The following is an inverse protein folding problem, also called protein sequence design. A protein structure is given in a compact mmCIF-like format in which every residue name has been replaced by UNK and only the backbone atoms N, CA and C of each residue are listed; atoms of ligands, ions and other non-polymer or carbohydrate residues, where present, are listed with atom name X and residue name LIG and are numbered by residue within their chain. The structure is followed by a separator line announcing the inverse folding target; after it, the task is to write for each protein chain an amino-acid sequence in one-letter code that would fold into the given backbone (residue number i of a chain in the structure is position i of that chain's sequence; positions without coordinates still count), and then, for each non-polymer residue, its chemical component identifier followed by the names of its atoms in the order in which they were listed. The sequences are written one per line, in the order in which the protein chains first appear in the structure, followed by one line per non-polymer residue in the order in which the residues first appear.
data_IF_301118278449
#
_entry.id   IF_301118278449
#
_cell.length_a   1.000
_cell.length_b   1.000
_cell.length_c   1.000
_cell.angle_alpha   90.00
_cell.angle_beta   90.00
_cell.angle_gamma   90.00
#
_symmetry.space_group_name_H-M   'P 1'
#
loop_
_entity.id
_entity.type
_entity.pdbx_description
1 polymer ?
#
# COMPACT_ATOMS: atom_id res chain seq x y z
N UNK A 1 9.19 -5.01 13.73
CA UNK A 1 8.85 -6.32 13.15
C UNK A 1 8.27 -6.43 12.10
N UNK A 2 8.37 -7.13 11.27
CA UNK A 2 8.22 -7.18 9.90
C UNK A 2 8.34 -6.38 8.93
N UNK A 3 9.13 -6.97 7.86
CA UNK A 3 9.79 -6.65 6.66
C UNK A 3 9.16 -5.56 5.45
N UNK A 4 7.65 -5.82 5.60
CA UNK A 4 6.79 -5.36 4.42
C UNK A 4 7.23 -3.66 4.24
N UNK A 5 6.19 -3.17 3.20
CA UNK A 5 6.82 -1.81 3.06
C UNK A 5 6.71 -0.42 4.31
N UNK A 6 5.49 -0.70 5.25
CA UNK A 6 5.67 -0.18 6.36
C UNK A 6 6.96 -0.45 7.42
N UNK A 7 7.61 -1.37 7.64
CA UNK A 7 8.31 -2.10 8.53
C UNK A 7 9.64 -1.72 7.89
N UNK A 8 9.82 -1.01 6.69
CA UNK A 8 10.97 -1.13 6.00
C UNK A 8 10.51 0.78 6.26
N UNK A 9 9.59 1.53 5.75
CA UNK A 9 9.44 2.56 5.91
C UNK A 9 9.74 3.69 7.03
N UNK A 10 9.07 2.73 8.52
CA UNK A 10 9.58 3.12 9.76
C UNK A 10 10.81 2.67 10.04
N UNK A 11 11.29 1.71 9.48
CA UNK A 11 12.85 1.76 10.41
C UNK A 11 13.98 2.53 9.40
N UNK A 12 13.57 2.83 8.10
CA UNK A 12 14.26 4.30 7.13
C UNK A 12 13.87 5.34 8.17
N UNK A 13 12.93 5.76 8.45
CA UNK A 13 12.94 7.04 9.00
C UNK A 13 13.62 7.03 10.76
N UNK A 14 13.65 6.20 11.79
CA UNK A 14 14.04 6.12 13.09
C UNK A 14 15.52 5.92 12.85
N UNK A 15 16.33 5.01 11.94
CA UNK A 15 18.00 5.03 11.19
C UNK A 15 18.25 6.23 11.10
N UNK A 16 17.33 7.42 9.92
CA UNK A 16 17.45 8.10 9.68
C UNK A 16 17.36 9.51 10.94
N UNK A 17 17.21 9.18 12.35
CA UNK A 17 17.01 10.22 13.33
C UNK A 17 18.06 9.91 14.33
N UNK A 18 19.02 8.77 14.14
CA UNK A 18 19.73 8.38 15.37
C UNK A 18 19.80 7.17 15.96
N UNK A 19 18.54 6.91 15.84
CA UNK A 19 18.12 5.12 16.39
C UNK A 19 19.26 4.24 16.00
N UNK A 20 19.19 2.86 16.95
CA UNK A 20 19.72 2.03 16.13
C UNK A 20 18.50 0.83 16.15
N UNK A 21 18.26 0.37 14.76
CA UNK A 21 17.08 -0.32 14.78
C UNK A 21 17.35 -1.57 13.91
N UNK A 22 16.92 -2.37 14.32
CA UNK A 22 16.88 -4.18 13.68
C UNK A 22 15.45 -4.37 13.12
N UNK A 23 15.18 -5.30 11.74
CA UNK A 23 13.91 -5.16 11.64
C UNK A 23 14.12 -6.83 11.27
N UNK A 24 13.23 -7.18 12.07
CA UNK A 24 12.80 -9.04 11.82
C UNK A 24 11.91 -9.32 11.50
N UNK A 25 12.05 -10.48 10.15
CA UNK A 25 10.77 -10.50 9.43
C UNK A 25 11.33 -12.50 9.12
N UNK A 26 10.17 -12.99 9.24
CA UNK A 26 10.36 -14.52 8.71
C UNK A 26 10.61 -14.95 7.37
N UNK A 27 10.16 -13.99 6.27
CA UNK A 27 10.33 -14.22 5.04
C UNK A 27 11.50 -13.16 4.20
N UNK A 28 11.64 -12.70 5.25
CA UNK A 28 12.27 -11.03 4.38
C UNK A 28 12.16 -10.20 3.69
N UNK A 29 12.55 -9.40 3.18
CA UNK A 29 11.57 -8.34 2.89
C UNK A 29 10.91 -8.37 2.09
N UNK A 30 9.90 -7.34 2.05
CA UNK A 30 8.94 -7.46 1.02
C UNK A 30 7.95 -8.44 0.42
N UNK A 31 7.89 -9.50 1.40
CA UNK A 31 7.47 -10.95 1.11
C UNK A 31 6.13 -11.28 1.42
N UNK A 32 5.26 -10.01 2.10
CA UNK A 32 3.88 -10.30 2.32
C UNK A 32 3.12 -9.27 1.49
N UNK A 33 1.98 -8.64 1.56
CA UNK A 33 0.98 -8.05 0.84
C UNK A 33 1.62 -7.23 0.20
N UNK A 34 3.24 -6.59 0.14
CA UNK A 34 3.78 -5.55 -0.69
C UNK A 34 4.35 -6.25 -1.84
N UNK A 35 4.76 -7.76 -1.99
CA UNK A 35 4.84 -8.13 -2.94
C UNK A 35 3.76 -8.15 -4.43
N UNK A 36 2.48 -8.01 -3.10
CA UNK A 36 1.43 -8.39 -4.83
C UNK A 36 0.74 -7.03 -4.96
N UNK A 37 1.31 -5.66 -4.06
CA UNK A 37 0.92 -4.50 -4.28
C UNK A 37 1.13 -3.86 -5.63
N UNK A 38 -0.23 -3.62 -6.42
CA UNK A 38 0.39 -2.60 -7.88
C UNK A 38 0.65 -1.20 -7.42
N UNK A 39 1.06 -0.65 -5.99
CA UNK A 39 1.44 0.57 -5.58
C UNK A 39 0.43 1.85 -6.34
N UNK A 40 -0.81 1.99 -6.01
CA UNK A 40 -1.17 3.17 -6.30
C UNK A 40 -1.82 3.83 -5.43
N UNK A 41 -1.26 4.93 -6.31
CA UNK A 41 -1.71 6.80 -5.14
C UNK A 41 -2.60 6.90 -5.40
N UNK A 42 -4.13 6.62 -4.68
CA UNK A 42 -5.15 7.43 -5.12
C UNK A 42 -6.10 7.43 -4.25
N UNK A 43 -5.73 8.23 -3.38
CA UNK A 43 -6.39 8.93 -2.61
C UNK A 43 -8.26 9.34 -1.87
N UNK A 44 -8.21 9.96 -3.58
CA UNK A 44 -9.84 9.89 -3.41
C UNK A 44 -10.76 8.84 -4.02
N UNK A 45 -9.87 7.78 -4.01
CA UNK A 45 -10.89 6.49 -4.96
C UNK A 45 -11.00 5.18 -3.60
N UNK A 46 -9.51 5.32 -3.21
CA UNK A 46 -9.16 4.11 -1.78
C UNK A 46 -9.97 4.84 -0.47
N UNK A 47 -9.78 5.91 -0.59
CA UNK A 47 -10.42 6.83 0.76
C UNK A 47 -11.93 6.97 0.91
N UNK A 48 -12.67 5.87 0.61
CA UNK A 48 -13.99 5.60 0.91
C UNK A 48 -14.58 6.62 2.55
N UNK A 49 -13.82 6.48 3.38
CA UNK A 49 -14.05 7.02 4.79
C UNK A 49 -13.26 8.05 4.67
N UNK A 50 -13.98 9.08 5.48
CA UNK A 50 -13.25 10.91 5.55
C UNK A 50 -12.30 10.42 6.03
N UNK A 51 -11.94 9.62 7.11
CA UNK A 51 -10.78 9.41 8.23
C UNK A 51 -9.63 9.29 7.06
N UNK A 52 -9.50 8.43 6.27
CA UNK A 52 -9.07 7.44 5.44
C UNK A 52 -8.30 8.14 4.16
N UNK A 53 -9.87 9.11 3.52
CA UNK A 53 -9.13 9.99 2.84
C UNK A 53 -8.02 11.39 3.13
N UNK A 54 -8.06 11.42 4.72
CA UNK A 54 -7.81 12.55 5.15
C UNK A 54 -6.14 12.17 4.82
N UNK A 55 -5.59 11.04 5.91
CA UNK A 55 -4.57 10.47 5.97
C UNK A 55 -4.08 10.09 4.26
N UNK A 56 -5.00 9.39 3.46
CA UNK A 56 -4.62 9.05 2.17
C UNK A 56 -3.66 10.65 1.39
N UNK A 57 -4.22 11.68 1.37
CA UNK A 57 -4.39 13.06 0.88
C UNK A 57 -2.60 13.66 1.48
N UNK A 58 -2.69 13.71 3.03
CA UNK A 58 -1.89 13.73 4.02
C UNK A 58 -0.39 13.28 3.67
N UNK A 59 -0.52 11.65 3.07
CA UNK A 59 -0.05 10.46 3.03
C UNK A 59 1.01 11.03 1.62
N UNK A 60 -0.43 11.43 0.92
CA UNK A 60 0.57 11.63 -0.69
C UNK A 60 1.10 12.94 -0.70
N UNK A 61 1.27 13.97 -0.43
CA UNK A 61 1.62 15.26 -0.21
C UNK A 61 3.04 15.22 -0.10
N UNK A 62 3.36 13.80 1.37
CA UNK A 62 4.73 13.63 1.54
C UNK A 62 5.24 12.69 0.46
N UNK A 63 4.90 12.23 -0.67
CA UNK A 63 5.44 11.12 -1.53
C UNK A 63 6.69 11.47 -2.16
N UNK A 64 6.55 13.14 -2.85
CA UNK A 64 7.74 13.61 -4.12
C UNK A 64 8.62 13.39 -3.04
N UNK A 65 8.70 14.23 -2.25
CA UNK A 65 9.92 14.15 -0.95
C UNK A 65 10.53 12.68 -0.55
N UNK A 66 9.54 11.89 0.00
CA UNK A 66 9.82 10.48 0.22
C UNK A 66 10.84 10.02 -0.70
N UNK A 67 10.49 9.84 -1.73
CA UNK A 67 10.47 9.02 -2.88
C UNK A 67 12.46 9.37 -3.13
N UNK A 68 12.29 10.66 -3.74
CA UNK A 68 13.26 11.29 -3.68
C UNK A 68 14.35 11.21 -2.31
N UNK A 69 14.20 11.25 -1.25
CA UNK A 69 15.58 11.08 -0.42
C UNK A 69 15.66 9.91 -0.13
N UNK A 70 14.34 8.83 -0.32
CA UNK A 70 14.87 6.91 -0.25
C UNK A 70 15.67 7.14 -1.54
N UNK A 71 15.24 7.08 -2.85
CA UNK A 71 15.98 6.97 -3.98
C UNK A 71 17.77 7.18 -3.85
N UNK A 72 17.67 8.71 -2.99
CA UNK A 72 19.14 9.46 -3.29
C UNK A 72 19.95 8.14 -1.40
N UNK A 73 19.41 8.12 -0.56
CA UNK A 73 20.29 7.13 0.70
C UNK A 73 20.04 5.70 0.48
N UNK A 74 19.64 5.06 -0.77
CA UNK A 74 19.48 3.75 -0.99
C UNK A 74 20.45 3.82 -2.27
N UNK A 75 21.13 4.62 -2.88
CA UNK A 75 21.66 4.76 -4.00
C UNK A 75 20.70 3.99 -5.51
N UNK A 76 19.77 3.90 -5.15
CA UNK A 76 18.86 2.71 -6.31
C UNK A 76 17.77 3.96 -6.76
N UNK A 77 17.13 3.49 -8.08
CA UNK A 77 16.32 4.70 -8.59
C UNK A 77 15.16 3.91 -8.58
N UNK A 78 13.84 4.54 -8.32
CA UNK A 78 12.82 4.09 -7.95
C UNK A 78 11.55 4.56 -8.63
N UNK A 79 10.95 3.67 -9.66
CA UNK A 79 9.77 3.69 -10.73
C UNK A 79 8.41 4.38 -10.09
N UNK A 80 7.97 5.52 -10.22
CA UNK A 80 7.35 6.95 -9.08
C UNK A 80 6.71 7.37 -10.41
N UNK A 81 5.55 7.54 -10.47
CA UNK A 81 4.76 8.79 -11.32
C UNK A 81 3.87 9.11 -11.06
N UNK A 82 3.40 10.57 -11.43
CA UNK A 82 2.36 11.14 -10.63
C UNK A 82 1.28 11.63 -11.77
N UNK A 83 1.33 10.34 -12.89
CA UNK A 83 1.18 10.68 -14.38
C UNK A 83 -0.66 11.22 -14.07
N UNK A 84 -1.35 10.89 -13.20
CA UNK A 84 -3.05 10.56 -12.71
C UNK A 84 -3.23 9.28 -13.32
N UNK A 85 -4.60 9.57 -12.68
CA UNK A 85 -5.38 8.47 -12.99
C UNK A 85 -7.00 8.48 -13.48
N UNK A 86 -6.94 7.27 -14.45
CA UNK A 86 -8.49 7.67 -15.20
C UNK A 86 -9.44 6.51 -15.02
N UNK A 87 -10.52 7.04 -14.11
CA UNK A 87 -11.83 6.43 -14.31
C UNK A 87 -12.75 6.47 -15.33
N UNK A 88 -12.93 5.19 -15.91
CA UNK A 88 -13.57 4.81 -17.45
C UNK A 88 -15.11 4.46 -17.02
N UNK A 89 -16.30 5.04 -17.42
CA UNK A 89 -17.22 4.36 -17.62
C UNK A 89 -17.31 3.39 -18.79
N UNK A 90 -18.17 2.53 -18.55
CA UNK A 90 -18.96 1.91 -19.77
C UNK A 90 -20.06 1.66 -20.20
N UNK A 91 -20.82 2.53 -19.14
CA UNK A 91 -22.58 2.18 -19.42
C UNK A 91 -23.31 3.40 -18.58
N UNK A 92 -24.04 3.76 -18.81
CA UNK A 92 -24.94 5.41 -18.27
C UNK A 92 -25.01 4.92 -16.96
N UNK A 93 -25.08 3.90 -16.30
CA UNK A 93 -25.52 3.66 -14.98
C UNK A 93 -23.56 4.17 -14.01
N UNK A 94 -22.71 3.44 -14.71
CA UNK A 94 -21.26 3.68 -14.50
C UNK A 94 -20.88 5.70 -14.80
N UNK A 95 -21.24 6.10 -15.57
CA UNK A 95 -21.25 7.38 -15.65
C UNK A 95 -21.89 8.37 -15.21
N UNK A 96 -23.01 7.92 -14.86
CA UNK A 96 -23.95 8.67 -14.07
C UNK A 96 -22.88 8.28 -12.21
N UNK A 97 -22.14 7.50 -11.80
CA UNK A 97 -21.46 7.47 -10.59
C UNK A 97 -20.63 8.67 -10.86
N UNK A 98 -19.84 8.44 -12.08
CA UNK A 98 -18.68 9.83 -12.33
C UNK A 98 -18.69 11.05 -12.02
N UNK A 99 -20.13 11.52 -12.58
CA UNK A 99 -20.82 12.79 -12.86
C UNK A 99 -20.98 13.06 -11.25
N UNK A 100 -21.29 12.17 -10.71
CA UNK A 100 -21.83 12.50 -9.12
C UNK A 100 -20.11 12.67 -8.16
N UNK A 101 -19.04 11.63 -8.47
CA UNK A 101 -18.12 12.02 -7.93
C UNK A 101 -16.94 13.13 -8.25
N UNK A 102 -17.11 13.78 -9.69
CA UNK A 102 -17.03 14.83 -9.66
C UNK A 102 -17.80 15.84 -9.02
N UNK A 103 -18.85 16.00 -9.25
CA UNK A 103 -19.25 17.33 -8.73
C UNK A 103 -18.86 17.23 -6.88
N UNK A 104 -18.68 16.14 -6.07
CA UNK A 104 -18.25 16.05 -5.18
C UNK A 104 -16.80 16.27 -4.71
N UNK A 105 -16.33 16.17 -5.91
CA UNK A 105 -14.47 16.79 -6.15
C UNK A 105 -14.38 18.16 -6.34
N UNK A 106 -15.46 19.17 -7.10
CA UNK A 106 -15.13 20.25 -7.49
C UNK A 106 -15.85 21.22 -6.21
N UNK A 107 -16.99 20.41 -5.19
CA UNK A 107 -17.33 20.90 -3.74
C UNK A 107 -16.21 20.89 -3.15
N UNK A 108 -14.99 20.10 -3.14
CA UNK A 108 -13.98 19.55 -2.08
C UNK A 108 -12.39 20.45 -2.49
N UNK A 109 -13.07 20.78 -3.71
CA UNK A 109 -11.79 21.66 -4.59
C UNK A 109 -10.51 20.57 -5.08
N UNK A 110 -10.74 19.54 -5.25
CA UNK A 110 -10.22 18.01 -6.00
C UNK A 110 -10.25 18.94 -7.28
N UNK A 111 -8.67 18.99 -7.93
CA UNK A 111 -8.32 19.00 -8.93
C UNK A 111 -9.08 17.50 -10.18
N UNK A 112 -10.07 17.81 -10.94
CA UNK A 112 -10.49 16.70 -11.54
C UNK A 112 -11.36 17.12 -12.88
N UNK A 113 -10.69 16.62 -14.00
CA UNK A 113 -11.65 16.08 -15.42
C UNK A 113 -12.72 15.33 -15.53
N UNK A 114 -13.84 16.04 -15.91
CA UNK A 114 -14.62 14.81 -16.29
C UNK A 114 -14.96 14.76 -17.80
N UNK A 115 -14.56 14.29 -18.12
CA UNK A 115 -14.82 13.73 -20.67
C UNK A 115 -15.83 13.34 -20.76
N UNK A 116 -15.96 13.16 -22.25
CA UNK A 116 -16.12 12.26 -22.84
C UNK A 116 -15.55 11.46 -23.39
N UNK A 117 -15.72 10.36 -23.71
CA UNK A 117 -15.22 8.70 -24.45
C UNK A 117 -14.13 8.91 -25.45
N UNK A 118 -14.36 10.30 -26.59
CA UNK A 118 -13.66 10.60 -27.28
C UNK A 118 -12.53 11.51 -27.06
N UNK A 119 -12.20 12.35 -26.10
CA UNK A 119 -11.68 12.95 -25.32
C UNK A 119 -10.53 11.70 -24.08
N UNK A 120 -10.91 10.91 -23.76
CA UNK A 120 -10.20 9.65 -22.81
C UNK A 120 -9.67 8.57 -23.81
N UNK A 121 -10.36 8.86 -25.11
CA UNK A 121 -9.46 7.73 -25.75
C UNK A 121 -8.45 8.80 -26.63
N UNK A 122 -8.59 9.78 -26.85
CA UNK A 122 -7.12 10.52 -27.38
C UNK A 122 -5.91 10.56 -25.88
N UNK A 123 -6.88 10.52 -24.85
CA UNK A 123 -5.32 10.40 -23.86
C UNK A 123 -4.67 9.36 -23.57
N UNK A 124 -5.71 8.31 -23.67
CA UNK A 124 -4.86 6.72 -23.89
C UNK A 124 -5.92 6.34 -24.87
N UNK A 125 -4.75 5.61 -26.29
CA UNK A 125 -5.50 5.08 -27.31
C UNK A 125 -5.16 4.08 -27.88
N UNK A 126 -5.47 3.09 -26.52
CA UNK A 126 -5.46 1.55 -26.63
C UNK A 126 -6.67 1.05 -25.38
N UNK A 127 -7.48 1.79 -25.12
CA UNK A 127 -8.69 2.07 -24.44
C UNK A 127 -9.70 1.38 -24.82
N UNK A 128 -10.38 0.32 -24.68
CA UNK A 128 -11.85 -0.01 -25.56
C UNK A 128 -12.72 0.99 -25.87
N UNK A 129 -13.05 1.36 -27.48
CA UNK A 129 -14.08 2.14 -28.11
C UNK A 129 -15.37 2.42 -27.46
N UNK A 130 -15.69 1.24 -26.43
CA UNK A 130 -16.93 1.56 -25.68
C UNK A 130 -17.14 1.69 -24.64
N UNK A 131 -16.25 2.87 -24.00
CA UNK A 131 -16.30 4.10 -23.26
C UNK A 131 -17.35 5.11 -23.09
N UNK A 132 -18.22 5.36 -22.16
CA UNK A 132 -19.22 6.09 -22.34
C UNK A 132 -18.44 7.85 -21.93
N UNK A 133 -18.07 7.52 -20.58
CA UNK A 133 -17.19 9.43 -20.15
C UNK A 133 -15.84 8.51 -19.48
N UNK A 134 -15.40 9.54 -18.92
CA UNK A 134 -14.30 9.03 -18.03
C UNK A 134 -13.49 10.58 -17.17
N UNK A 135 -12.93 10.21 -16.04
CA UNK A 135 -12.89 10.68 -14.97
C UNK A 135 -11.31 11.16 -14.45
N UNK A 136 -10.55 12.06 -14.80
CA UNK A 136 -9.36 12.12 -14.72
C UNK A 136 -9.30 12.83 -13.35
N UNK A 137 -8.59 12.46 -12.28
CA UNK A 137 -7.97 12.59 -11.08
C UNK A 137 -5.81 12.98 -11.40
N UNK A 138 -5.72 14.12 -11.63
CA UNK A 138 -4.63 14.40 -12.36
C UNK A 138 -3.13 14.34 -11.16
N UNK A 139 -3.62 14.54 -10.02
CA UNK A 139 -2.67 14.39 -8.68
C UNK A 139 -2.27 13.34 -8.19
N UNK A 140 -3.05 12.01 -8.64
CA UNK A 140 -2.46 10.55 -8.42
C UNK A 140 -1.45 10.08 -9.28
N UNK A 141 -1.33 8.93 -8.83
CA UNK A 141 -0.14 8.06 -9.64
C UNK A 141 0.27 6.66 -9.29
N UNK A 142 1.30 6.48 -8.82
CA UNK A 142 1.96 4.81 -8.90
C UNK A 142 3.30 5.23 -8.29
N UNK A 143 3.72 3.99 -7.74
CA UNK A 143 4.72 3.49 -7.46
C UNK A 143 5.36 2.27 -7.02
N UNK A 144 6.45 1.53 -8.11
CA UNK A 144 6.79 0.66 -8.05
C UNK A 144 6.94 0.13 -6.83
N UNK A 145 6.05 -0.63 -5.92
CA UNK A 145 6.17 -1.01 -4.29
C UNK A 145 7.43 -2.06 -4.37
N UNK A 146 7.64 -3.07 -4.68
CA UNK A 146 8.61 -3.74 -4.52
C UNK A 146 10.05 -2.99 -4.54
N UNK A 147 10.28 -2.01 -5.74
CA UNK A 147 11.52 -1.43 -5.74
C UNK A 147 11.34 -0.45 -4.28
N UNK A 148 10.36 0.29 -4.13
CA UNK A 148 10.04 1.69 -2.68
C UNK A 148 10.55 0.49 -1.87
N UNK A 149 10.19 -0.75 -1.64
CA UNK A 149 10.48 -1.66 -0.31
C UNK A 149 12.18 -2.16 -0.19
N UNK A 150 12.41 -2.27 -1.70
CA UNK A 150 14.16 -2.90 -1.62
C UNK A 150 14.78 -1.31 -1.35
N UNK A 151 14.80 -0.06 -1.88
CA UNK A 151 15.00 1.09 -1.82
C UNK A 151 15.08 1.13 -0.12
N UNK A 152 14.25 1.48 0.23
CA UNK A 152 13.67 1.36 1.75
C UNK A 152 14.80 0.64 3.13
N UNK A 153 14.66 -0.44 2.79
CA UNK A 153 15.55 -1.54 3.33
C UNK A 153 17.17 -1.19 2.74
N UNK A 154 17.73 -1.13 1.98
CA UNK A 154 18.62 -0.53 1.51
C UNK A 154 19.71 0.40 1.94
N UNK A 155 18.27 1.69 2.18
CA UNK A 155 18.69 2.82 2.70
C UNK A 155 18.57 3.17 4.40
N UNK A 156 17.83 2.14 4.77
CA UNK A 156 17.56 1.55 6.32
C UNK A 156 19.49 1.11 6.82
N UNK A 157 19.87 -0.06 5.93
CA UNK A 157 20.90 -0.68 6.05
C UNK A 157 22.24 0.25 6.01
N UNK A 158 22.04 0.64 5.08
CA UNK A 158 23.30 1.77 4.65
C UNK A 158 23.36 2.77 5.52
N UNK A 159 22.21 3.38 6.52
CA UNK A 159 22.40 3.72 7.66
C UNK A 159 22.48 2.79 9.20
N UNK A 160 22.92 1.98 9.05
CA UNK A 160 23.20 1.00 10.40
C UNK A 160 22.20 0.25 11.09
N UNK A 161 20.88 0.29 10.24
CA UNK A 161 19.78 -0.83 10.54
C UNK A 161 20.23 -2.28 10.42
N UNK A 162 19.74 -3.19 10.83
CA UNK A 162 19.94 -4.68 10.84
C UNK A 162 18.50 -5.55 10.07
N UNK A 163 19.33 -6.57 9.52
CA UNK A 163 17.77 -7.46 9.30
C UNK A 163 18.53 -8.52 9.54
N UNK A 164 17.15 -9.35 9.73
CA UNK A 164 17.60 -10.59 11.26
C UNK A 164 15.93 -11.47 10.42
N UNK A 165 16.30 -12.71 9.97
CA UNK A 165 15.34 -13.23 9.26
C UNK A 165 15.20 -14.09 10.16
N UNK A 166 14.08 -14.22 10.64
CA UNK A 166 13.20 -14.74 12.45
C UNK A 166 11.96 -15.14 12.07
N UNK A 167 11.00 -16.07 12.66
CA UNK A 167 9.74 -16.13 13.26
C UNK A 167 10.09 -15.46 14.57
N UNK A 168 8.76 -14.69 14.67
CA UNK A 168 8.49 -14.11 16.78
C UNK A 168 7.88 -15.33 17.27
N UNK A 169 8.30 -15.59 18.83
CA UNK A 169 7.70 -16.31 19.09
C UNK A 169 6.62 -15.34 20.16
N UNK A 170 7.24 -14.58 20.79
CA UNK A 170 6.62 -13.70 21.74
C UNK A 170 7.14 -12.57 21.88
N UNK A 171 6.53 -11.13 22.55
CA UNK A 171 6.50 -10.13 22.68
C UNK A 171 6.28 -10.12 24.37
N UNK A 172 7.47 -9.16 24.99
CA UNK A 172 7.62 -8.70 26.26
C UNK A 172 7.73 -7.39 26.28
N UNK A 173 6.65 -6.06 26.59
CA UNK A 173 6.70 -4.98 26.98
C UNK A 173 6.86 -4.94 28.35
N UNK A 174 7.73 -3.51 29.13
CA UNK A 174 7.82 -3.18 29.97
C UNK A 174 8.58 -2.24 30.03
N UNK A 175 8.80 -1.15 31.36
CA UNK A 175 9.10 0.09 31.40
C UNK A 175 10.28 -0.02 31.48
N UNK A 176 11.19 0.67 30.12
CA UNK A 176 12.12 0.76 30.07
C UNK A 176 12.95 -0.46 28.88
N UNK A 177 12.42 -1.38 28.95
CA UNK A 177 12.71 -2.68 27.86
C UNK A 177 11.59 -3.63 27.57
N UNK A 178 11.96 -3.89 25.93
CA UNK A 178 10.65 -4.64 25.59
C UNK A 178 12.30 -6.10 25.01
N UNK A 179 10.96 -7.02 25.20
CA UNK A 179 12.24 -8.54 25.18
C UNK A 179 11.06 -8.94 23.41
N UNK A 180 12.18 -9.25 22.82
CA UNK A 180 11.48 -10.20 21.65
C UNK A 180 12.36 -11.79 21.53
N UNK A 181 11.10 -12.93 21.94
CA UNK A 181 11.63 -14.01 21.98
C UNK A 181 11.47 -14.41 20.32
N UNK A 182 12.39 -14.60 19.67
CA UNK A 182 12.35 -14.83 18.09
C UNK A 182 13.65 -16.44 18.26
N UNK A 183 13.32 -16.92 16.66
CA UNK A 183 13.80 -18.21 16.32
C UNK A 183 15.29 -17.85 16.36
N UNK A 184 15.88 -16.58 16.11
CA UNK A 184 16.90 -16.55 15.94
C UNK A 184 17.91 -15.80 17.78
N UNK A 185 16.96 -16.28 18.52
CA UNK A 185 17.03 -15.77 20.07
C UNK A 185 16.53 -14.34 20.53
N UNK A 186 16.62 -14.44 21.78
CA UNK A 186 16.65 -13.81 22.34
C UNK A 186 16.61 -11.81 21.78
N UNK A 187 15.88 -11.09 21.69
CA UNK A 187 16.35 -9.36 21.12
C UNK A 187 15.47 -8.44 22.20
N UNK A 188 16.73 -7.16 22.44
CA UNK A 188 16.24 -6.18 23.92
C UNK A 188 16.36 -5.32 22.64
N UNK A 189 15.23 -4.30 23.18
CA UNK A 189 15.47 -3.19 22.54
C UNK A 189 14.51 -1.78 22.94
N UNK A 190 14.53 -0.53 23.35
CA UNK A 190 13.72 -0.23 24.11
C UNK A 190 12.14 0.56 23.80
N UNK A 191 12.14 0.28 22.37
CA UNK A 191 10.95 -0.20 21.80
C UNK A 191 10.61 -1.01 20.83
N UNK A 192 9.31 -1.37 20.68
CA UNK A 192 9.05 -2.75 19.39
C UNK A 192 8.43 -2.28 18.86
N UNK A 193 7.81 -2.29 17.72
CA UNK A 193 7.01 -1.29 16.41
C UNK A 193 6.32 -2.54 15.81
N UNK A 194 5.22 -3.15 16.04
CA UNK A 194 4.40 -3.93 15.28
C UNK A 194 3.90 -3.86 13.46
N UNK A 195 4.84 -4.29 13.11
CA UNK A 195 4.75 -4.18 11.33
C UNK A 195 4.58 -5.11 10.46
N UNK A 196 3.84 -6.16 11.07
CA UNK A 196 3.56 -7.85 10.67
C UNK A 196 2.77 -7.62 9.95
N UNK A 197 1.86 -7.32 8.94
CA UNK A 197 0.94 -7.17 8.22
C UNK A 197 -0.24 -7.90 8.99
N UNK A 198 -0.97 -8.96 7.58
CA UNK A 198 -1.24 -10.00 8.22
C UNK A 198 -1.20 -10.63 9.34
N UNK A 199 0.01 -10.83 9.63
CA UNK A 199 0.17 -11.77 10.56
C UNK A 199 0.34 -10.97 12.03
N UNK A 200 0.20 -9.93 12.00
CA UNK A 200 0.17 -9.06 13.10
C UNK A 200 -0.82 -9.53 14.23
N UNK A 201 -2.09 -10.13 13.85
CA UNK A 201 -2.63 -10.91 15.15
C UNK A 201 -2.25 -12.44 16.09
N UNK A 202 -1.19 -12.81 15.05
CA UNK A 202 -0.44 -13.61 15.59
C UNK A 202 0.53 -13.47 16.25
N UNK A 203 0.90 -12.15 16.53
CA UNK A 203 2.10 -12.51 17.89
C UNK A 203 1.89 -12.33 19.16
N UNK A 204 1.90 -13.11 19.94
CA UNK A 204 1.85 -13.44 21.26
C UNK A 204 2.88 -12.28 21.96
N UNK A 205 2.13 -11.63 23.20
CA UNK A 205 0.44 -12.22 23.53
C UNK A 205 -0.28 -10.95 22.81
N UNK A 206 -0.01 -10.28 21.96
CA UNK A 206 -0.73 -9.52 21.31
C UNK A 206 -2.01 -9.71 20.09
N UNK A 207 -2.79 -9.15 20.23
CA UNK A 207 -3.85 -10.03 19.29
C UNK A 207 -4.44 -8.42 18.67
N UNK A 208 -3.93 -7.85 18.06
CA UNK A 208 -4.90 -6.43 17.01
C UNK A 208 -5.87 -7.17 16.31
N UNK A 209 -6.83 -6.49 15.89
CA UNK A 209 -8.05 -7.70 15.09
C UNK A 209 -7.52 -7.62 13.80
N UNK A 210 -6.41 -7.77 13.56
CA UNK A 210 -5.79 -7.68 12.07
C UNK A 210 -6.11 -9.35 11.60
N UNK A 211 -7.00 -9.08 10.35
CA UNK A 211 -7.32 -10.38 9.15
C UNK A 211 -6.46 -10.61 7.94
N UNK A 212 -6.36 -11.53 7.31
CA UNK A 212 -6.01 -11.58 6.26
C UNK A 212 -7.36 -11.33 4.94
N UNK A 213 -7.14 -10.88 4.27
CA UNK A 213 -7.89 -10.66 3.01
C UNK A 213 -7.39 -10.69 1.50
N UNK A 214 -7.09 -11.69 1.38
CA UNK A 214 -6.27 -12.43 -0.24
C UNK A 214 -6.67 -11.49 -1.25
N UNK A 215 -5.80 -11.05 -2.34
CA UNK A 215 -5.91 -10.58 -3.44
C UNK A 215 -5.00 -10.74 -4.54
N UNK A 216 -5.95 -11.36 -5.71
CA UNK A 216 -4.82 -12.05 -6.83
C UNK A 216 -4.82 -10.55 -7.85
N UNK A 217 -3.44 -10.52 -7.89
CA UNK A 217 -3.14 -9.31 -9.42
C UNK A 217 -2.61 -10.58 -10.10
N UNK A 218 -2.86 -10.00 -12.06
CA UNK A 218 -1.89 -10.73 -13.10
C UNK A 218 -1.13 -9.40 -12.81
N UNK A 219 0.35 -9.88 -13.43
CA UNK A 219 1.31 -9.57 -14.06
C UNK A 219 1.35 -9.59 -15.59
N UNK A 220 1.02 -8.62 -16.10
CA UNK A 220 0.92 -8.67 -17.91
C UNK A 220 2.30 -8.44 -18.26
N UNK A 221 2.84 -8.69 -19.21
CA UNK A 221 3.80 -7.57 -20.13
C UNK A 221 3.63 -7.69 -21.65
N UNK A 222 3.83 -6.19 -22.31
CA UNK A 222 3.97 -5.89 -23.20
C UNK A 222 5.06 -5.61 -24.05
N UNK A 223 5.43 -5.62 -25.20
CA UNK A 223 6.72 -4.34 -26.40
C UNK A 223 6.58 -3.40 -25.59
N UNK A 224 5.37 -2.65 -25.76
CA UNK A 224 5.10 -1.41 -25.59
C UNK A 224 4.70 -0.88 -24.46
N UNK A 225 4.83 0.00 -23.35
CA UNK A 225 3.68 0.37 -22.30
C UNK A 225 2.41 0.37 -22.99
N UNK A 226 1.46 -0.31 -22.76
CA UNK A 226 0.05 0.16 -23.37
C UNK A 226 -0.53 1.23 -22.60
N UNK A 227 -0.46 1.72 -21.49
CA UNK A 227 -1.19 2.93 -20.88
C UNK A 227 -0.22 4.22 -20.73
N UNK A 228 -0.36 5.61 -20.61
CA UNK A 228 0.31 6.41 -19.86
C UNK A 228 0.30 6.15 -18.34
N UNK A 229 -1.01 6.01 -17.57
CA UNK A 229 -1.41 6.21 -16.31
C UNK A 229 -2.52 4.85 -15.86
N UNK A 230 -2.32 5.41 -14.75
CA UNK A 230 -3.69 4.40 -13.83
C UNK A 230 -4.52 4.45 -14.57
N UNK A 231 -5.65 3.22 -14.69
CA UNK A 231 -7.07 3.27 -15.53
C UNK A 231 -8.26 2.06 -14.28
N UNK A 232 -8.88 2.83 -13.71
CA UNK A 232 -9.89 2.02 -13.21
C UNK A 232 -10.98 1.80 -14.10
N UNK A 233 -11.41 0.60 -14.10
CA UNK A 233 -12.70 0.43 -14.71
C UNK A 233 -13.91 0.19 -13.11
N UNK A 234 -14.70 -0.80 -13.39
CA UNK A 234 -15.98 -0.95 -12.37
C UNK A 234 -15.44 -2.07 -11.61
N UNK A 235 -14.75 -3.55 -12.64
CA UNK A 235 -14.24 -4.68 -11.72
C UNK A 235 -12.47 -5.07 -11.46
N UNK A 236 -11.82 -4.42 -12.14
CA UNK A 236 -10.67 -4.12 -11.96
C UNK A 236 -9.77 -2.88 -12.48
N UNK A 237 -8.80 -2.60 -12.34
CA UNK A 237 -7.99 -1.60 -12.60
C UNK A 237 -6.52 -2.14 -13.02
N UNK A 238 -5.59 -0.82 -13.69
CA UNK A 238 -5.25 -1.39 -14.57
C UNK A 238 -3.65 -0.64 -14.11
N UNK A 239 -2.52 -0.67 -14.34
CA UNK A 239 -0.76 -0.28 -13.64
C UNK A 239 0.04 -0.21 -14.40
N UNK A 240 0.31 0.78 -15.63
CA UNK A 240 1.29 0.59 -16.11
C UNK A 240 2.74 0.69 -15.79
N UNK A 241 3.86 0.14 -16.11
CA UNK A 241 5.05 0.11 -15.69
C UNK A 241 5.50 0.72 -16.57
N UNK A 242 7.08 1.10 -16.77
CA UNK A 242 8.02 1.96 -17.59
C UNK A 242 8.32 0.80 -18.55
N UNK A 243 8.49 -0.20 -18.64
CA UNK A 243 9.28 -1.98 -18.86
C UNK A 243 8.22 -2.66 -19.35
N UNK A 244 6.99 -1.82 -20.15
CA UNK A 244 6.01 -2.78 -20.66
C UNK A 244 4.92 -3.51 -19.78
N UNK A 245 5.29 -3.60 -18.49
CA UNK A 245 4.83 -4.87 -17.67
C UNK A 245 3.43 -3.96 -17.19
N UNK A 246 2.64 -4.50 -16.94
CA UNK A 246 1.04 -4.30 -16.89
C UNK A 246 0.38 -4.73 -15.95
N UNK A 247 -0.04 -4.51 -14.39
CA UNK A 247 -0.66 -5.09 -13.52
C UNK A 247 -2.25 -5.10 -13.29
N UNK A 248 -2.95 -6.00 -13.49
CA UNK A 248 -3.82 -6.15 -13.43
C UNK A 248 -4.46 -6.46 -12.24
N UNK A 249 -5.64 -5.78 -11.29
CA UNK A 249 -5.90 -6.07 -9.62
C UNK A 249 -7.44 -5.47 -9.38
N UNK A 250 -7.93 -6.28 -8.82
CA UNK A 250 -7.69 -7.38 -7.80
C UNK A 250 -9.04 -7.75 -7.50
N UNK A 251 -8.72 -9.04 -7.18
CA UNK A 251 -9.66 -9.57 -6.39
C UNK A 251 -9.80 -9.61 -5.17
N UNK A 252 -10.89 -9.90 -4.04
CA UNK A 252 -10.96 -9.36 -2.70
C UNK A 252 -11.58 -10.79 -2.23
N UNK A 253 -11.01 -11.48 -1.25
CA UNK A 253 -11.33 -13.04 -0.88
C UNK A 253 -11.21 -13.19 0.50
N UNK A 254 -11.90 -13.46 1.16
CA UNK A 254 -11.89 -13.65 3.01
C UNK A 254 -11.48 -15.45 3.17
N UNK A 255 -10.63 -15.74 2.72
CA UNK A 255 -9.99 -17.41 2.46
C UNK A 255 -9.29 -17.27 3.64
N UNK A 256 -8.94 -16.69 4.87
CA UNK A 256 -7.71 -17.11 5.67
C UNK A 256 -6.14 -16.82 5.20
N UNK A 257 -5.74 -17.28 5.41
CA UNK A 257 -4.16 -17.17 5.29
C UNK A 257 -3.82 -18.15 3.89
N UNK A 258 -4.98 -18.58 3.13
CA UNK A 258 -4.58 -19.23 1.88
C UNK A 258 -3.66 -17.93 0.79
N UNK A 259 -2.98 -18.35 0.62
CA UNK A 259 -1.81 -17.83 -0.83
C UNK A 259 -2.04 -18.67 -1.90
N UNK A 260 -2.82 -19.21 -2.07
CA UNK A 260 -2.93 -19.56 -3.50
C UNK A 260 -3.71 -19.03 -4.82
N UNK A 261 -2.80 -19.15 -5.92
CA UNK A 261 -3.76 -18.55 -7.14
C UNK A 261 -5.63 -19.33 -7.72
N UNK A 262 -5.83 -18.95 -7.74
CA UNK A 262 -7.31 -19.44 -8.58
C UNK A 262 -7.55 -19.09 -9.84
N UNK A 263 -8.05 -20.56 -10.46
CA UNK A 263 -8.21 -20.07 -11.74
C UNK A 263 -9.55 -19.06 -12.25
N UNK A 264 -10.47 -19.24 -11.43
CA UNK A 264 -11.75 -18.53 -11.24
C UNK A 264 -10.91 -16.64 -10.97
N UNK A 265 -10.00 -16.53 -10.04
CA UNK A 265 -9.76 -15.41 -10.16
C UNK A 265 -8.89 -14.86 -11.24
N UNK A 266 -8.08 -15.32 -12.08
CA UNK A 266 -7.30 -15.35 -12.80
C UNK A 266 -8.25 -15.04 -14.24
N UNK A 267 -9.37 -15.75 -14.29
CA UNK A 267 -10.29 -15.61 -15.42
C UNK A 267 -10.87 -14.67 -15.34
N UNK A 268 -11.73 -14.30 -13.78
CA UNK A 268 -12.45 -12.50 -13.77
C UNK A 268 -11.31 -11.67 -14.30
N UNK A 269 -10.11 -11.40 -13.61
CA UNK A 269 -9.45 -10.32 -14.25
C UNK A 269 -8.70 -10.03 -15.61
N UNK A 270 -8.78 -11.66 -16.35
CA UNK A 270 -8.16 -11.43 -17.59
C UNK A 270 -9.61 -10.51 -18.56
N UNK A 271 -10.66 -11.45 -18.23
CA UNK A 271 -12.11 -11.16 -18.62
C UNK A 271 -12.23 -9.51 -18.82
N UNK A 272 -11.98 -8.79 -17.06
CA UNK A 272 -12.33 -7.40 -16.87
C UNK A 272 -11.50 -6.51 -17.47
N UNK A 273 -10.15 -6.71 -17.52
CA UNK A 273 -9.08 -6.39 -18.75
C UNK A 273 -9.17 -6.08 -20.17
N UNK A 274 -10.05 -7.02 -20.54
CA UNK A 274 -10.08 -7.26 -22.23
C UNK A 274 -11.25 -6.54 -22.50
N UNK A 275 -11.76 -5.86 -21.42
CA UNK A 275 -13.29 -5.38 -21.38
C UNK A 275 -12.40 -3.64 -21.97
N UNK A 276 -11.43 -2.98 -21.05
CA UNK A 276 -10.60 -1.90 -20.72
C UNK A 276 -9.92 -1.89 -22.03
N UNK A 277 -9.08 -2.60 -22.29
CA UNK A 277 -8.17 -2.66 -23.42
C UNK A 277 -8.18 -3.85 -24.29
N UNK A 278 -8.26 -2.79 -26.13
CA UNK A 278 -8.41 -3.98 -26.93
C UNK A 278 -7.19 -4.28 -27.21
N UNK A 279 -5.43 -3.89 -27.00
CA UNK A 279 -4.59 -4.44 -27.29
C UNK A 279 -4.24 -5.47 -26.09
N UNK A 280 -5.33 -6.03 -25.32
CA UNK A 280 -4.79 -7.38 -24.01
C UNK A 280 -4.71 -8.62 -24.67
N UNK A 281 -5.34 -8.97 -25.79
CA UNK A 281 -4.90 -10.38 -26.17
C UNK A 281 -3.50 -10.36 -26.98
N UNK A 282 -2.90 -9.05 -27.31
CA UNK A 282 -1.39 -8.85 -27.37
C UNK A 282 -0.49 -9.55 -26.18
N UNK A 283 -1.10 -9.34 -25.20
CA UNK A 283 -0.49 -9.29 -23.43
C UNK A 283 0.00 -10.44 -23.62
N UNK A 284 1.78 -11.47 -23.25
CA UNK A 284 2.62 -11.87 -22.33
C UNK A 284 2.07 -12.15 -21.03
N UNK A 285 1.47 -13.32 -20.32
CA UNK A 285 1.27 -13.51 -19.41
C UNK A 285 2.22 -14.54 -18.71
N UNK A 286 2.90 -13.40 -17.70
CA UNK A 286 4.44 -12.95 -16.69
C UNK A 286 3.63 -14.17 -15.23
N UNK A 287 2.81 -13.50 -14.35
CA UNK A 287 2.76 -14.32 -13.05
C UNK A 287 0.80 -13.59 -12.77
N UNK A 288 0.91 -14.50 -11.82
CA UNK A 288 -0.30 -14.26 -10.84
C UNK A 288 0.57 -13.80 -9.87
N UNK A 289 0.36 -12.43 -8.83
CA UNK A 289 0.39 -11.99 -7.66
C UNK A 289 -0.26 -12.51 -6.91
N UNK A 290 -0.14 -12.65 -5.32
CA UNK A 290 -0.63 -12.75 -4.33
C UNK A 290 -0.44 -12.33 -3.03
N UNK A 291 -1.50 -11.70 -2.66
CA UNK A 291 -1.11 -10.79 -1.40
C UNK A 291 -2.43 -10.96 -0.35
N UNK A 292 -2.25 -11.16 0.99
CA UNK A 292 -2.53 -10.88 1.73
C UNK A 292 -2.52 -9.52 2.59
N UNK A 293 -3.67 -8.59 2.36
CA UNK A 293 -4.31 -7.74 2.74
C UNK A 293 -4.31 -7.85 4.57
N UNK A 294 -3.62 -6.53 5.09
CA UNK A 294 -3.80 -6.75 6.54
C UNK A 294 -5.22 -5.88 7.24
N UNK A 295 -6.26 -6.24 7.00
CA UNK A 295 -7.79 -5.69 7.23
C UNK A 295 -7.93 -5.72 8.19
N UNK A 296 -8.50 -4.49 9.16
CA UNK A 296 -9.23 -4.51 10.04
C UNK A 296 -11.06 -4.42 10.27
N UNK A 297 -11.27 -4.59 10.89
CA UNK A 297 -13.00 -4.35 11.58
C UNK A 297 -13.40 -3.04 10.65
N UNK A 298 -12.85 -1.62 10.88
CA UNK A 298 -13.26 -0.57 10.55
C UNK A 298 -12.70 -0.06 8.83
N UNK A 299 -11.61 -0.65 8.89
CA UNK A 299 -11.00 -0.68 7.63
C UNK A 299 -9.41 0.68 7.55
N UNK A 300 -9.52 0.93 9.10
CA UNK A 300 -8.51 2.13 9.42
C UNK A 300 -6.74 1.34 9.71
N UNK A 301 -6.26 2.00 9.63
CA UNK A 301 -4.47 1.47 10.00
C UNK A 301 -4.70 1.45 11.51
N UNK A 302 -3.82 0.64 12.29
CA UNK A 302 -3.11 0.80 13.87
C UNK A 302 -2.78 1.55 13.82
N UNK A 303 -1.84 2.84 14.24
CA UNK A 303 -0.83 3.25 14.54
C UNK A 303 -1.05 3.97 15.85
N UNK A 304 -0.45 4.03 16.36
CA UNK A 304 0.43 4.21 17.44
C UNK A 304 0.80 3.36 19.25
N UNK A 305 1.44 3.79 19.96
CA UNK A 305 1.57 2.87 21.12
C UNK A 305 0.58 1.96 22.03
N UNK A 306 1.13 0.66 22.02
CA UNK A 306 0.26 -0.03 23.03
C UNK A 306 -0.75 0.26 24.57
N UNK A 307 -1.70 0.44 24.25
CA UNK A 307 -2.44 1.04 25.67
C UNK A 307 -1.92 -0.02 26.79
N UNK A 308 -1.62 -1.31 26.37
CA UNK A 308 -1.84 -2.68 27.55
C UNK A 308 -0.67 -2.88 27.75
N UNK A 309 0.89 -2.46 26.94
CA UNK A 309 2.39 -3.12 26.92
C UNK A 309 3.09 -1.59 26.28
N UNK A 310 3.88 -1.40 27.70
CA UNK A 310 5.01 -0.17 27.56
C UNK A 310 6.16 -0.33 26.19
N UNK A 311 6.18 0.58 25.73
CA UNK A 311 7.25 0.32 24.77
C UNK A 311 6.88 -0.38 23.49
N UNK A 312 5.28 -0.69 23.50
CA UNK A 312 5.19 -1.33 22.32
C UNK A 312 4.32 -0.36 21.17
N UNK A 313 4.75 -0.64 19.91
CA UNK A 313 3.26 0.49 19.02
C UNK A 313 3.25 -0.28 18.02
N UNK A 314 1.88 -0.23 17.32
CA UNK A 314 1.28 -0.60 15.98
C UNK A 314 1.58 0.32 14.98
N UNK A 315 1.67 -0.34 13.88
CA UNK A 315 1.59 0.20 12.55
C UNK A 315 1.84 -1.38 11.45
N UNK A 316 0.00 -1.32 11.90
CA UNK A 316 -0.15 -2.33 10.82
C UNK A 316 -2.05 -2.44 10.16
N UNK A 317 -2.25 -3.28 9.78
CA UNK A 317 -3.68 -3.25 9.52
C UNK A 317 -4.40 -1.73 7.77
N UNK A 318 -3.28 -1.71 7.36
CA UNK A 318 -3.40 -0.25 6.63
C UNK A 318 -3.71 -1.15 5.33
N UNK A 319 -4.79 -2.46 5.54
CA UNK A 319 -5.41 -3.26 4.24
C UNK A 319 -5.06 -2.54 2.96
N UNK A 320 -5.77 -1.88 1.86
CA UNK A 320 -5.45 -1.57 0.62
C UNK A 320 -4.43 -0.53 0.66
N UNK A 321 -4.34 0.27 1.61
CA UNK A 321 -3.52 1.83 2.04
C UNK A 321 -1.97 1.49 1.86
N UNK A 322 -1.83 0.40 2.07
CA UNK A 322 -0.07 0.11 3.02
C UNK A 322 1.06 1.14 1.63
N UNK A 323 0.72 0.80 0.87
CA UNK A 323 1.60 1.64 -0.01
C UNK A 323 1.43 3.02 0.49
N UNK A 324 0.17 3.91 -0.38
CA UNK A 324 0.31 5.11 -0.21
C UNK A 324 0.25 5.61 1.54
N UNK A 325 0.33 5.07 2.19
CA UNK A 325 -0.14 5.47 3.70
C UNK A 325 1.69 5.10 4.39
N UNK A 326 2.45 4.61 3.37
CA UNK A 326 3.79 4.25 4.14
C UNK A 326 4.61 5.07 4.55
N UNK A 327 4.85 6.51 3.88
CA UNK A 327 5.22 7.89 3.86
C UNK A 327 4.63 8.73 5.66
N UNK A 328 3.38 8.60 5.84
CA UNK A 328 2.36 9.31 7.10
C UNK A 328 3.06 8.34 7.66
N UNK A 329 2.64 7.11 8.23
CA UNK A 329 3.28 5.99 8.51
C UNK A 329 4.41 5.78 9.48
N UNK A 330 5.26 6.33 8.15
CA UNK A 330 6.87 6.25 9.14
C UNK A 330 6.96 7.64 9.41
N UNK A 331 6.34 8.47 9.09
CA UNK A 331 6.34 9.71 10.03
C UNK A 331 5.83 9.96 11.40
N UNK A 332 4.53 9.01 11.45
CA UNK A 332 4.01 9.34 13.03
C UNK A 332 4.85 8.51 13.50
N UNK A 333 4.97 6.93 13.57
CA UNK A 333 5.71 5.97 14.46
C UNK A 333 6.77 6.35 14.66
N UNK A 334 8.13 7.27 14.19
CA UNK A 334 9.31 7.83 14.35
C UNK A 334 9.03 8.85 15.51
N UNK A 335 8.12 10.08 15.14
CA UNK A 335 7.69 10.82 15.65
C UNK A 335 7.33 10.02 17.18
N UNK A 336 6.53 9.05 17.38
CA UNK A 336 5.70 9.06 18.69
C UNK A 336 6.79 7.80 19.64
N UNK A 337 7.96 7.31 18.75
CA UNK A 337 8.98 6.19 19.24
C UNK A 337 10.15 7.36 19.79
N UNK A 338 10.54 8.17 19.26
CA UNK A 338 11.59 9.02 19.41
C UNK A 338 11.24 10.46 20.41
N UNK A 339 10.25 11.15 20.05
CA UNK A 339 9.96 12.52 20.69
C UNK A 339 8.78 12.78 21.36
N UNK A 340 7.84 11.50 21.50
CA UNK A 340 6.57 11.56 21.74
C UNK A 340 5.55 12.34 21.63
N UNK A 341 5.81 12.78 20.44
CA UNK A 341 4.82 14.21 19.69
C UNK A 341 3.87 13.14 18.80
N UNK A 342 2.75 14.54 19.62
CA UNK A 342 1.04 13.34 18.99
C UNK A 342 0.95 14.54 17.60
N UNK A 343 0.27 13.74 16.43
CA UNK A 343 0.03 14.19 15.56
C UNK A 343 -1.48 14.33 15.13
N UNK A 344 -2.45 14.72 14.72
CA UNK A 344 -4.26 14.96 14.89
C UNK A 344 -4.42 13.70 14.17
N UNK A 345 -3.38 13.13 13.29
CA UNK A 345 -3.85 12.17 12.04
C UNK A 345 -3.32 10.75 13.40
N UNK A 346 -3.02 11.09 14.22
CA UNK A 346 -3.00 9.62 15.15
C UNK A 346 -4.48 9.74 15.64
N UNK A 347 -5.38 10.85 15.99
CA UNK A 347 -6.23 10.58 16.53
C UNK A 347 -7.69 9.15 16.18
N UNK A 348 -7.36 8.95 14.42
CA UNK A 348 -8.62 8.58 13.60
C UNK A 348 -7.85 7.40 14.12
N UNK A 349 -6.45 6.60 14.41
CA UNK A 349 -6.22 5.35 13.75
C UNK A 349 -5.31 4.36 15.40
N UNK A 350 -5.68 4.94 16.26
CA UNK A 350 -5.30 5.06 17.53
C UNK A 350 -5.67 3.17 18.05
N UNK A 351 -4.56 2.64 18.58
CA UNK A 351 -4.93 1.19 18.85
C UNK A 351 -5.88 1.04 20.22
N UNK A 352 -6.03 1.82 20.94
CA UNK A 352 -7.06 1.99 21.86
C UNK A 352 -8.65 1.68 21.55
N UNK A 353 -8.63 1.88 20.53
CA UNK A 353 -10.40 2.09 20.11
C UNK A 353 -10.60 0.78 19.96
N UNK A 354 -10.25 -0.36 19.97
CA UNK A 354 -9.79 -1.77 20.31
C UNK A 354 -9.27 -2.39 21.36
N UNK A 355 -9.06 -1.06 22.37
CA UNK A 355 -8.61 -1.69 23.81
C UNK A 355 -7.06 -2.28 23.31
N UNK A 356 -6.27 -2.38 22.87
CA UNK A 356 -4.58 -2.30 22.48
C UNK A 356 -3.89 -1.17 23.44
#
# INVERSE_FOLDING_TARGET
MGGGIIGCAVAHALVSRGAAVRIVDMRGAGRGATQASAGILAPHIEGHIDALLRLGVNSLALYDDFVARVSADAQQPIEYERSGSLHVARNDAAAMELAIAARRFAHAGVAHELMPAHEALRLETALSPRLVSALLLPDHGYVRAAELTSALLAAAIRKGAEMIVASIEEVCGGSGTCVVQSSAGRLESDAVVIAAGSWSGRVPPLTPPVRPVRGQLLHLHFEKRPLSRVVWGTDCYLVPWRDGSLLVGATVEEVGFDETATAAGVTRLLESSAELLTTMPEARFDAVRIGLRPGTPDELPLIGPSSTMPGVYYATGHYRNGVLLSPLTAKLVADLVLGGRRDPDLELVRPDRFGL
#
